data_IF_135516340785
#
_entry.id   IF_135516340785
#
_cell.length_a   1.000
_cell.length_b   1.000
_cell.length_c   1.000
_cell.angle_alpha   90.00
_cell.angle_beta   90.00
_cell.angle_gamma   90.00
#
_symmetry.space_group_name_H-M   'P 1'
#
loop_
_entity.id
_entity.type
_entity.pdbx_description
1 polymer ?
#
# COMPACT_ATOMS: atom_id res chain seq x y z
N UNK A 1 50.82 -22.56 12.23
CA UNK A 1 50.76 -22.26 10.77
C UNK A 1 48.99 -21.29 11.28
N UNK A 2 49.33 -20.23 11.73
CA UNK A 2 49.05 -18.98 10.90
C UNK A 2 47.57 -19.10 9.99
N UNK A 3 46.35 -18.30 10.45
CA UNK A 3 45.62 -17.33 11.00
C UNK A 3 45.68 -16.23 10.22
N UNK A 4 44.88 -16.03 10.00
CA UNK A 4 44.12 -14.45 9.91
C UNK A 4 42.67 -14.06 9.70
N UNK A 5 42.23 -13.30 10.17
CA UNK A 5 40.88 -12.64 10.19
C UNK A 5 41.05 -11.58 9.24
N UNK A 6 39.37 -11.19 8.68
CA UNK A 6 38.96 -9.81 8.36
C UNK A 6 39.39 -9.36 7.21
N UNK A 7 39.03 -8.80 6.65
CA UNK A 7 38.39 -7.40 5.80
C UNK A 7 37.23 -6.81 4.89
N UNK A 8 36.18 -6.22 5.55
CA UNK A 8 35.63 -5.26 4.85
C UNK A 8 36.41 -3.88 3.91
N UNK A 9 36.33 -3.79 3.27
CA UNK A 9 36.46 -2.43 3.21
C UNK A 9 35.23 -2.05 2.52
N UNK A 10 34.23 -0.70 2.11
CA UNK A 10 34.46 0.49 1.67
C UNK A 10 33.43 1.27 2.88
N UNK A 11 34.62 2.54 3.07
CA UNK A 11 34.55 3.86 3.76
C UNK A 11 35.18 4.65 2.85
N UNK A 12 34.31 5.67 2.37
CA UNK A 12 34.88 6.77 2.14
C UNK A 12 34.07 8.16 1.32
N UNK A 13 33.69 8.93 1.95
CA UNK A 13 34.25 10.28 1.89
C UNK A 13 33.77 11.35 1.19
N UNK A 14 33.73 12.45 0.99
CA UNK A 14 33.47 13.70 2.04
C UNK A 14 32.55 15.09 1.61
N UNK A 15 31.87 15.32 2.58
CA UNK A 15 32.04 16.79 3.27
C UNK A 15 31.94 17.91 1.89
N UNK A 16 30.80 18.28 1.80
CA UNK A 16 30.10 19.60 0.94
C UNK A 16 29.33 20.70 1.98
N UNK A 17 30.18 22.05 2.46
CA UNK A 17 28.82 22.90 3.48
C UNK A 17 29.15 23.75 2.24
N UNK A 18 27.83 24.80 2.24
CA UNK A 18 27.25 25.79 2.06
C UNK A 18 26.15 26.22 2.75
N UNK A 19 26.39 27.13 3.55
CA UNK A 19 26.35 28.88 3.98
C UNK A 19 24.82 28.74 3.13
N UNK A 20 23.83 29.80 4.44
CA UNK A 20 22.61 30.35 4.58
C UNK A 20 22.53 31.99 3.64
N UNK A 21 21.17 32.12 3.61
CA UNK A 21 21.11 33.54 3.41
C UNK A 21 19.64 33.85 3.81
N UNK A 22 19.20 34.24 4.44
CA UNK A 22 17.65 35.20 5.75
C UNK A 22 17.65 36.05 4.32
N UNK A 23 15.58 36.40 4.97
CA UNK A 23 15.21 37.26 4.96
C UNK A 23 13.93 36.61 5.60
N UNK A 24 13.12 37.41 6.86
CA UNK A 24 12.74 38.48 7.37
C UNK A 24 11.87 38.86 6.51
N UNK A 25 10.35 39.00 7.43
CA UNK A 25 9.03 39.62 7.15
C UNK A 25 8.04 39.30 7.49
N UNK A 26 7.84 39.49 9.15
CA UNK A 26 6.82 40.87 9.59
C UNK A 26 5.41 40.70 9.11
N UNK A 27 4.53 40.36 9.89
CA UNK A 27 3.33 41.70 10.39
C UNK A 27 2.41 40.95 11.01
N UNK A 28 1.95 41.31 11.83
CA UNK A 28 0.73 40.75 12.81
C UNK A 28 -0.27 42.14 12.81
N UNK A 29 -1.42 41.70 12.74
CA UNK A 29 -2.21 42.38 12.94
C UNK A 29 -3.58 41.64 14.22
N UNK A 30 -3.84 42.67 15.14
CA UNK A 30 -4.53 42.53 16.32
C UNK A 30 -5.91 42.52 16.06
N UNK A 31 -6.79 42.15 17.55
CA UNK A 31 -8.00 42.58 18.23
C UNK A 31 -9.49 42.64 17.58
N UNK A 32 -10.03 42.16 17.85
CA UNK A 32 -11.29 42.65 18.57
C UNK A 32 -12.59 41.57 18.95
N UNK A 33 -12.61 41.36 20.51
CA UNK A 33 -13.01 42.08 21.47
C UNK A 33 -15.20 42.01 21.67
N UNK A 34 -14.97 41.06 22.86
CA UNK A 34 -16.35 40.97 23.64
C UNK A 34 -17.51 41.17 23.69
N UNK A 35 -17.88 40.31 24.17
CA UNK A 35 -19.79 40.40 24.20
C UNK A 35 -20.46 39.54 25.15
N UNK A 36 -20.11 39.49 26.70
CA UNK A 36 -20.77 38.89 27.66
C UNK A 36 -22.11 39.76 27.91
N UNK A 37 -23.49 39.17 28.06
CA UNK A 37 -24.42 38.69 30.03
C UNK A 37 -25.62 38.59 29.57
N UNK A 38 -26.41 37.96 30.26
CA UNK A 38 -27.37 37.76 30.91
C UNK A 38 -28.75 37.91 30.84
N UNK A 39 -29.33 36.87 30.53
CA UNK A 39 -30.69 36.24 31.19
C UNK A 39 -31.88 37.20 31.47
N UNK A 40 -33.02 36.47 30.38
CA UNK A 40 -34.45 36.07 30.94
C UNK A 40 -35.67 37.01 31.41
N UNK A 41 -36.75 37.18 31.48
CA UNK A 41 -37.78 35.70 31.08
C UNK A 41 -39.20 36.20 30.17
N UNK A 42 -39.88 35.42 29.92
CA UNK A 42 -41.75 35.46 29.68
C UNK A 42 -42.11 36.07 28.30
N UNK A 43 -42.61 35.21 27.43
CA UNK A 43 -43.95 34.97 27.92
C UNK A 43 -44.54 33.67 27.28
N UNK A 44 -45.21 32.39 27.35
CA UNK A 44 -45.86 31.39 26.58
C UNK A 44 -47.06 31.86 25.63
N UNK A 45 -46.86 31.61 24.34
CA UNK A 45 -47.95 31.05 23.34
C UNK A 45 -47.81 29.38 22.27
N UNK A 46 -49.05 28.93 22.18
CA UNK A 46 -48.78 27.65 21.40
C UNK A 46 -48.57 27.91 19.98
N UNK A 47 -47.53 26.25 19.54
CA UNK A 47 -47.71 26.43 17.51
C UNK A 47 -46.88 24.99 17.68
N UNK A 48 -47.73 24.45 16.73
CA UNK A 48 -47.60 22.62 16.46
C UNK A 48 -46.20 22.23 16.14
N UNK A 49 -45.90 21.12 16.64
CA UNK A 49 -44.78 19.66 16.84
C UNK A 49 -44.04 20.21 15.65
N UNK A 50 -42.77 20.74 16.28
CA UNK A 50 -41.19 20.45 15.68
C UNK A 50 -40.97 18.80 16.08
N UNK A 51 -40.91 18.43 14.41
CA UNK A 51 -40.68 16.86 14.55
C UNK A 51 -39.09 17.51 14.58
N UNK A 52 -38.61 17.11 15.90
CA UNK A 52 -36.90 16.97 16.13
C UNK A 52 -36.20 16.15 14.46
N UNK A 53 -35.55 16.87 14.09
CA UNK A 53 -35.02 16.63 12.84
C UNK A 53 -34.07 16.22 13.33
N UNK A 54 -33.50 14.44 13.24
CA UNK A 54 -32.40 14.21 13.81
C UNK A 54 -31.42 14.73 13.04
N UNK A 55 -30.54 15.04 13.58
CA UNK A 55 -29.41 16.14 13.15
C UNK A 55 -28.09 14.36 12.16
N UNK A 56 -27.91 14.69 10.71
CA UNK A 56 -27.17 13.16 10.78
C UNK A 56 -26.24 12.82 11.62
N UNK A 57 -26.21 12.06 12.35
CA UNK A 57 -24.92 12.09 12.96
C UNK A 57 -23.39 11.24 12.02
N UNK A 58 -22.98 12.09 12.14
CA UNK A 58 -21.51 12.35 11.27
C UNK A 58 -21.00 11.18 11.49
N UNK A 59 -20.78 10.04 10.67
CA UNK A 59 -20.36 9.24 10.85
C UNK A 59 -18.34 9.49 10.69
N UNK A 60 -18.11 8.78 12.03
CA UNK A 60 -16.45 9.39 11.99
C UNK A 60 -15.99 8.89 10.49
N UNK A 61 -14.95 10.04 10.39
CA UNK A 61 -14.54 10.84 9.02
C UNK A 61 -13.14 10.38 9.49
N UNK A 62 -12.75 9.08 8.59
CA UNK A 62 -11.29 8.47 8.94
C UNK A 62 -10.80 9.66 8.50
N UNK A 63 -9.50 9.63 8.82
CA UNK A 63 -8.88 10.97 8.64
C UNK A 63 -8.17 10.62 7.46
N UNK A 64 -7.72 8.91 7.41
CA UNK A 64 -6.60 8.49 6.43
C UNK A 64 -7.18 7.86 5.22
N UNK A 65 -8.73 8.26 4.94
CA UNK A 65 -9.44 7.56 3.81
C UNK A 65 -8.84 7.31 2.54
N UNK A 66 -8.78 8.74 2.37
CA UNK A 66 -7.85 8.62 0.82
C UNK A 66 -6.77 8.21 0.63
N UNK A 67 -5.27 8.20 1.86
CA UNK A 67 -4.32 7.72 1.46
C UNK A 67 -4.54 5.85 1.68
N UNK A 68 -5.49 5.43 2.64
CA UNK A 68 -5.92 4.01 2.23
C UNK A 68 -6.38 3.29 0.90
N UNK A 69 -7.54 4.34 0.18
CA UNK A 69 -7.49 4.36 -1.41
C UNK A 69 -6.24 4.63 -2.53
N UNK A 70 -5.46 5.26 -2.05
CA UNK A 70 -4.20 5.30 -2.72
C UNK A 70 -2.91 4.09 -2.46
N UNK A 71 -2.97 3.67 -1.50
CA UNK A 71 -2.46 2.28 -1.09
C UNK A 71 -2.89 1.04 -1.58
N UNK A 72 -4.70 0.67 -1.46
CA UNK A 72 -4.90 -0.43 -2.22
C UNK A 72 -4.94 0.36 -3.59
N UNK A 73 -5.27 0.82 -4.49
CA UNK A 73 -4.60 1.06 -5.87
C UNK A 73 -3.06 1.17 -6.11
N UNK A 74 -2.60 1.32 -5.29
CA UNK A 74 -0.96 0.42 -5.81
C UNK A 74 -0.83 -0.90 -5.76
N UNK A 75 -1.60 -1.30 -4.94
CA UNK A 75 -1.52 -2.62 -4.38
C UNK A 75 -2.10 -3.78 -6.03
N UNK A 76 -3.69 -3.37 -6.17
CA UNK A 76 -4.15 -3.69 -7.08
C UNK A 76 -3.20 -3.32 -8.36
N UNK A 77 -2.71 -2.00 -8.14
CA UNK A 77 -2.11 -2.03 -9.95
C UNK A 77 -0.93 -2.88 -10.08
N UNK A 78 0.02 -3.05 -9.25
CA UNK A 78 1.35 -4.28 -8.60
C UNK A 78 0.84 -5.70 -9.27
N UNK A 79 -0.56 -5.97 -8.69
CA UNK A 79 -1.14 -7.37 -9.66
C UNK A 79 -1.49 -7.19 -11.04
N UNK A 80 -2.12 -6.15 -11.64
CA UNK A 80 -2.54 -5.91 -13.15
C UNK A 80 -1.37 -6.24 -13.00
N UNK A 81 0.19 -5.43 -12.91
CA UNK A 81 1.62 -5.54 -14.27
C UNK A 81 2.06 -7.09 -13.72
N UNK A 82 1.86 -7.42 -12.71
CA UNK A 82 2.19 -9.04 -12.59
C UNK A 82 1.57 -9.64 -13.05
N UNK A 83 0.00 -9.53 -13.58
CA UNK A 83 -0.69 -10.72 -14.29
C UNK A 83 -0.05 -10.14 -16.05
N UNK A 84 0.06 -9.08 -15.92
CA UNK A 84 0.91 -8.63 -17.87
C UNK A 84 2.54 -9.42 -17.54
N UNK A 85 2.77 -9.31 -16.93
CA UNK A 85 4.76 -9.72 -16.80
C UNK A 85 4.20 -11.35 -16.74
N UNK A 86 3.45 -12.40 -15.93
CA UNK A 86 3.48 -13.62 -16.08
C UNK A 86 2.73 -14.13 -17.39
N UNK A 87 2.39 -13.45 -17.88
CA UNK A 87 1.61 -14.27 -18.96
C UNK A 87 2.48 -14.10 -20.38
N UNK A 88 3.72 -13.58 -20.06
CA UNK A 88 5.04 -13.47 -20.98
C UNK A 88 6.27 -13.79 -20.62
N UNK A 89 6.50 -14.35 -19.03
CA UNK A 89 7.22 -14.39 -18.23
C UNK A 89 8.84 -13.62 -18.41
N UNK A 90 8.42 -11.99 -18.59
CA UNK A 90 9.13 -10.90 -18.48
C UNK A 90 8.46 -9.95 -18.26
N UNK A 91 9.44 -9.06 -17.24
CA UNK A 91 8.71 -7.44 -16.87
C UNK A 91 9.13 -6.13 -17.94
N UNK A 92 9.54 -6.58 -18.91
CA UNK A 92 9.69 -5.79 -20.33
C UNK A 92 8.37 -5.53 -20.83
N UNK A 93 8.20 -4.27 -21.01
CA UNK A 93 6.67 -3.44 -20.80
C UNK A 93 5.88 -3.35 -20.01
N UNK A 94 6.21 -3.63 -18.75
CA UNK A 94 5.29 -3.45 -17.39
C UNK A 94 5.89 -2.53 -16.76
N UNK A 95 5.11 -1.72 -15.92
CA UNK A 95 4.94 -0.96 -15.01
C UNK A 95 5.31 -1.76 -13.63
N UNK A 96 5.61 -3.15 -13.30
CA UNK A 96 6.23 -3.56 -12.10
C UNK A 96 6.91 -2.96 -11.03
N UNK A 97 7.90 -2.21 -11.57
CA UNK A 97 8.86 -1.29 -10.63
C UNK A 97 8.34 -0.18 -10.14
N UNK A 98 7.44 0.43 -10.73
CA UNK A 98 6.79 1.47 -10.19
C UNK A 98 5.49 1.30 -9.02
N UNK A 99 5.36 -0.03 -9.27
CA UNK A 99 4.69 -0.80 -7.57
C UNK A 99 5.10 -1.97 -6.57
N UNK A 100 5.99 -2.37 -6.68
CA UNK A 100 6.62 -2.98 -6.04
C UNK A 100 8.46 -2.45 -5.96
N UNK A 101 9.11 -2.62 -4.76
CA UNK A 101 10.43 -2.65 -4.58
C UNK A 101 10.63 -3.40 -3.63
N UNK A 102 11.91 -3.65 -2.80
CA UNK A 102 12.17 -4.74 -1.84
C UNK A 102 11.96 -6.27 -2.00
N UNK A 103 11.79 -6.40 -1.30
CA UNK A 103 11.43 -8.33 -1.37
C UNK A 103 10.03 -8.59 -2.11
N UNK A 104 9.28 -7.68 -2.64
CA UNK A 104 7.91 -7.80 -2.94
C UNK A 104 8.41 -7.98 -4.67
N UNK A 105 9.10 -6.74 -4.75
CA UNK A 105 10.20 -6.86 -6.15
C UNK A 105 10.74 -7.96 -6.80
N UNK A 106 11.58 -8.07 -5.94
CA UNK A 106 12.62 -9.49 -5.38
C UNK A 106 12.04 -10.88 -5.94
N UNK A 107 10.69 -11.26 -5.19
CA UNK A 107 9.98 -12.04 -5.95
C UNK A 107 9.42 -12.29 -7.06
N UNK A 108 8.87 -11.62 -7.61
CA UNK A 108 8.18 -11.60 -8.53
C UNK A 108 9.07 -11.66 -9.72
N UNK A 109 10.26 -10.43 -9.61
CA UNK A 109 11.56 -11.38 -10.23
C UNK A 109 11.94 -12.42 -10.87
N UNK A 110 12.33 -13.50 -9.55
CA UNK A 110 12.41 -15.03 -9.20
C UNK A 110 11.32 -15.27 -9.47
N UNK A 111 9.90 -15.13 -9.21
CA UNK A 111 8.92 -15.71 -9.86
C UNK A 111 9.19 -15.58 -11.96
N UNK A 112 9.38 -14.87 -12.56
CA UNK A 112 9.22 -14.60 -13.57
C UNK A 112 10.40 -15.50 -13.94
N UNK A 113 11.73 -15.08 -13.41
CA UNK A 113 12.95 -15.94 -13.64
C UNK A 113 12.64 -17.70 -14.13
N UNK A 114 11.50 -18.34 -12.47
CA UNK A 114 11.49 -19.36 -12.65
C UNK A 114 10.33 -19.82 -13.67
N UNK A 115 9.70 -18.75 -14.37
CA UNK A 115 8.34 -19.18 -15.37
C UNK A 115 9.53 -19.31 -16.66
N UNK A 116 10.29 -18.34 -16.84
CA UNK A 116 11.40 -18.50 -18.08
C UNK A 116 12.04 -19.81 -18.38
N UNK A 117 12.83 -19.63 -17.16
CA UNK A 117 13.89 -20.88 -17.16
C UNK A 117 12.65 -22.70 -16.97
N UNK A 118 11.82 -22.27 -16.89
CA UNK A 118 10.48 -23.41 -17.00
C UNK A 118 9.93 -23.46 -18.50
N UNK A 119 10.28 -22.66 -19.27
CA UNK A 119 9.62 -22.54 -20.23
C UNK A 119 8.03 -22.59 -20.42
N UNK A 120 7.47 -21.61 -19.07
CA UNK A 120 6.14 -21.71 -19.18
C UNK A 120 5.59 -20.02 -18.49
N UNK A 121 4.38 -19.92 -18.58
CA UNK A 121 3.57 -18.92 -18.69
C UNK A 121 2.19 -18.81 -17.59
N UNK A 122 2.09 -17.84 -17.32
CA UNK A 122 0.38 -18.12 -16.64
C UNK A 122 -0.33 -17.03 -16.93
N UNK A 123 -1.62 -18.00 -17.31
CA UNK A 123 -3.04 -17.24 -17.80
C UNK A 123 -3.92 -16.66 -16.88
N UNK A 124 -4.81 -16.25 -17.03
CA UNK A 124 -5.50 -15.31 -16.03
C UNK A 124 -4.77 -14.29 -15.40
N UNK A 125 -6.17 -14.24 -14.27
CA UNK A 125 -5.97 -13.30 -13.42
C UNK A 125 -6.79 -13.80 -11.78
N UNK A 126 -5.68 -13.73 -10.77
CA UNK A 126 -6.34 -13.60 -9.41
C UNK A 126 -7.50 -12.64 -9.39
N UNK A 127 -8.59 -13.28 -8.26
CA UNK A 127 -9.49 -12.38 -7.49
C UNK A 127 -8.76 -12.11 -6.23
N UNK A 128 -9.19 -10.94 -5.64
CA UNK A 128 -8.70 -9.75 -4.72
C UNK A 128 -9.88 -9.76 -3.84
N UNK A 129 -9.72 -9.27 -2.64
CA UNK A 129 -10.45 -8.77 -1.44
C UNK A 129 -9.33 -8.04 -0.12
N UNK A 130 -9.04 -7.03 -0.78
CA UNK A 130 -8.08 -6.55 -0.15
C UNK A 130 -8.14 -5.67 0.96
N UNK A 131 -7.73 -5.56 2.27
CA UNK A 131 -8.19 -4.31 2.98
C UNK A 131 -6.74 -3.58 3.70
N UNK A 132 -6.39 -2.03 3.88
CA UNK A 132 -5.43 -1.57 4.68
C UNK A 132 -5.81 -2.39 6.49
N UNK A 133 -5.28 -2.92 6.85
CA UNK A 133 -5.07 -3.21 8.36
C UNK A 133 -4.75 -2.54 9.40
N UNK A 134 -3.63 -1.47 8.99
CA UNK A 134 -2.82 -0.77 9.36
C UNK A 134 -2.08 0.52 9.15
N UNK A 135 -2.29 1.73 9.38
CA UNK A 135 -1.00 2.94 8.43
C UNK A 135 -0.63 3.51 9.81
N UNK A 136 0.55 4.37 9.14
CA UNK A 136 1.23 5.31 9.72
C UNK A 136 1.62 5.99 9.01
N UNK A 137 1.46 7.18 9.41
CA UNK A 137 1.89 8.26 8.33
C UNK A 137 3.14 8.84 8.91
N UNK A 138 3.13 8.92 10.09
CA UNK A 138 4.04 10.01 11.19
C UNK A 138 5.73 9.38 11.15
N UNK A 139 5.50 8.16 10.59
CA UNK A 139 7.12 7.54 10.21
C UNK A 139 8.10 8.46 9.00
N UNK A 140 9.04 8.28 9.32
CA UNK A 140 10.41 8.74 8.69
C UNK A 140 9.90 8.49 6.95
N UNK A 141 9.32 7.24 6.59
CA UNK A 141 8.73 6.90 5.59
C UNK A 141 7.35 6.21 5.79
N UNK A 142 6.32 6.70 5.16
CA UNK A 142 4.75 6.61 5.99
C UNK A 142 4.57 5.32 5.10
N UNK A 143 3.99 4.35 6.13
CA UNK A 143 4.02 2.96 5.86
C UNK A 143 2.28 2.32 6.43
N UNK A 144 1.45 1.91 5.44
CA UNK A 144 0.35 1.00 5.65
C UNK A 144 0.49 -0.34 5.65
N UNK A 145 0.04 -1.57 6.29
CA UNK A 145 -0.04 -3.06 5.96
C UNK A 145 -1.57 -3.43 5.40
N UNK A 146 -1.51 -4.53 4.22
CA UNK A 146 -2.65 -4.70 3.69
C UNK A 146 -2.76 -6.20 4.12
N UNK A 147 -4.45 -6.87 3.81
CA UNK A 147 -4.38 -8.02 4.35
C UNK A 147 -5.03 -8.37 3.20
N UNK A 148 -5.16 -9.39 2.03
CA UNK A 148 -5.93 -9.66 0.97
C UNK A 148 -6.36 -11.26 0.78
N UNK A 149 -7.45 -11.54 0.81
CA UNK A 149 -8.17 -12.95 0.55
C UNK A 149 -8.06 -13.18 -0.83
N UNK A 150 -6.45 -13.56 -1.47
CA UNK A 150 -6.12 -13.98 -2.80
C UNK A 150 -6.95 -15.21 -3.02
N UNK A 151 -7.52 -15.45 -4.18
CA UNK A 151 -8.03 -16.27 -4.92
C UNK A 151 -7.19 -16.42 -6.50
N UNK A 152 -6.47 -17.32 -6.08
CA UNK A 152 -5.29 -17.84 -7.64
C UNK A 152 -5.84 -18.42 -8.66
N UNK A 153 -7.15 -19.32 -7.84
CA UNK A 153 -8.31 -20.53 -8.64
C UNK A 153 -8.56 -20.24 -10.31
N UNK A 154 -8.23 -19.01 -10.82
CA UNK A 154 -8.54 -18.29 -12.35
C UNK A 154 -6.94 -18.53 -12.60
N UNK A 155 -5.87 -18.58 -12.10
CA UNK A 155 -4.84 -18.81 -13.09
C UNK A 155 -4.59 -20.26 -13.34
N UNK A 156 -4.01 -20.42 -14.43
CA UNK A 156 -3.39 -21.27 -15.04
C UNK A 156 -1.98 -21.14 -16.00
N UNK A 157 -1.25 -22.31 -15.02
CA UNK A 157 0.24 -22.46 -15.85
C UNK A 157 -0.16 -22.79 -17.28
N UNK A 158 1.13 -22.41 -18.27
CA UNK A 158 0.82 -23.16 -19.09
C UNK A 158 2.31 -23.07 -19.83
N UNK A 159 2.47 -24.21 -20.69
CA UNK A 159 3.84 -24.37 -21.45
C UNK A 159 3.66 -23.35 -22.39
N UNK A 160 5.06 -22.97 -23.06
CA UNK A 160 5.01 -21.43 -24.27
C UNK A 160 4.23 -22.20 -25.35
N UNK A 161 4.52 -23.55 -25.28
CA UNK A 161 3.58 -24.03 -26.54
C UNK A 161 1.79 -24.06 -26.72
N UNK A 162 1.78 -23.64 -25.17
CA UNK A 162 -0.07 -23.19 -25.24
C UNK A 162 -0.53 -24.04 -24.53
N UNK A 163 0.26 -24.98 -23.84
CA UNK A 163 -0.48 -26.54 -23.41
C UNK A 163 -0.84 -26.46 -21.86
N UNK A 164 -1.79 -26.61 -20.97
CA UNK A 164 -2.15 -26.40 -19.91
C UNK A 164 -0.89 -27.29 -19.11
N UNK A 165 -0.15 -26.81 -17.76
CA UNK A 165 0.46 -27.48 -16.81
C UNK A 165 -0.16 -28.04 -15.79
N UNK A 166 -0.56 -29.14 -15.64
CA UNK A 166 -1.17 -29.93 -14.67
C UNK A 166 -0.61 -29.62 -13.38
N UNK A 167 -1.84 -28.86 -12.29
CA UNK A 167 -1.54 -28.28 -11.21
C UNK A 167 -1.22 -29.89 -10.07
N UNK A 168 -0.83 -29.79 -9.59
CA UNK A 168 -0.90 -31.04 -7.81
C UNK A 168 -2.53 -30.50 -7.33
N UNK A 169 -3.02 -31.85 -7.19
CA UNK A 169 -4.20 -31.55 -6.46
C UNK A 169 -3.97 -31.01 -4.96
N UNK A 170 -4.80 -30.87 -3.97
CA UNK A 170 -4.47 -30.47 -3.12
C UNK A 170 -3.68 -29.26 -2.45
N UNK A 171 -3.35 -28.15 -3.51
CA UNK A 171 -2.59 -27.01 -3.68
C UNK A 171 -3.71 -26.00 -3.26
N UNK A 172 -3.65 -25.22 -1.80
CA UNK A 172 -4.41 -24.47 -1.42
C UNK A 172 -4.20 -23.19 -2.83
N UNK A 173 -5.93 -22.64 -3.45
CA UNK A 173 -6.16 -21.87 -4.26
C UNK A 173 -6.26 -20.34 -4.02
N UNK A 174 -6.86 -20.21 -2.90
CA UNK A 174 -7.70 -19.35 -1.72
C UNK A 174 -7.13 -19.17 0.06
N UNK A 175 -6.37 -18.15 -0.16
CA UNK A 175 -5.55 -17.98 0.97
C UNK A 175 -5.31 -16.62 1.30
N UNK A 176 -5.32 -16.25 2.58
CA UNK A 176 -4.72 -14.70 2.94
C UNK A 176 -3.36 -14.59 2.65
N UNK A 177 -3.09 -12.91 1.78
CA UNK A 177 -1.74 -12.88 1.70
C UNK A 177 -1.67 -11.61 2.71
N UNK A 178 -0.56 -11.25 3.09
CA UNK A 178 0.12 -9.97 3.32
C UNK A 178 1.17 -9.30 2.69
N UNK A 179 0.53 -7.73 3.06
CA UNK A 179 1.75 -6.72 1.78
C UNK A 179 2.11 -6.05 2.86
N UNK A 180 3.40 -5.38 2.97
CA UNK A 180 3.24 -3.80 3.32
C UNK A 180 3.66 -3.13 2.51
N UNK A 181 3.27 -1.67 2.32
CA UNK A 181 3.60 -0.48 1.55
C UNK A 181 4.32 0.59 2.14
N UNK A 182 4.90 0.66 1.32
CA UNK A 182 5.62 2.36 2.39
C UNK A 182 5.25 3.59 0.90
N UNK A 183 5.41 4.61 1.22
CA UNK A 183 5.15 5.82 0.88
C UNK A 183 6.66 6.67 -0.10
N UNK A 184 7.00 6.52 -0.88
CA UNK A 184 8.60 6.83 -1.23
C UNK A 184 8.06 7.97 -2.43
N UNK A 185 8.30 9.30 -1.94
CA UNK A 185 8.09 10.61 -2.20
C UNK A 185 6.30 10.61 -2.33
N UNK A 186 6.09 10.58 -3.62
CA UNK A 186 4.34 10.50 -3.52
C UNK A 186 3.41 9.62 -4.10
N UNK A 187 4.24 8.35 -3.99
CA UNK A 187 4.39 6.79 -4.40
C UNK A 187 4.32 6.18 -3.56
N UNK A 188 2.95 5.34 -2.81
CA UNK A 188 2.92 4.02 -2.58
C UNK A 188 3.34 2.99 -3.14
N UNK A 189 4.46 1.90 -2.50
CA UNK A 189 5.18 0.83 -3.32
C UNK A 189 4.83 -0.10 -2.39
N UNK A 190 5.07 -1.45 -2.61
CA UNK A 190 5.06 -2.86 -2.20
C UNK A 190 6.39 -3.71 -1.97
N UNK A 191 6.97 -3.23 -0.88
CA UNK A 191 8.08 -3.52 0.10
C UNK A 191 8.02 -4.64 0.00
N UNK A 192 7.04 -5.56 0.45
CA UNK A 192 6.74 -6.98 1.19
C UNK A 192 4.97 -7.52 0.32
N UNK A 193 4.90 -8.56 -0.22
CA UNK A 193 4.27 -9.44 -0.65
C UNK A 193 4.52 -10.85 -0.56
N UNK A 194 3.77 -11.59 0.55
CA UNK A 194 3.85 -12.89 0.51
C UNK A 194 2.45 -13.47 1.12
N UNK A 195 1.77 -14.64 0.67
CA UNK A 195 1.10 -15.41 1.52
C UNK A 195 1.51 -15.80 3.19
N UNK A 196 0.14 -15.37 3.97
CA UNK A 196 0.05 -15.62 5.45
C UNK A 196 1.26 -16.89 5.41
N UNK A 197 2.12 -16.92 6.85
CA UNK A 197 2.59 -17.83 6.95
C UNK A 197 2.38 -19.07 7.36
N UNK A 198 1.33 -19.02 8.18
CA UNK A 198 0.10 -20.21 8.37
C UNK A 198 -0.37 -20.72 7.34
N UNK A 199 -0.30 -20.09 6.12
CA UNK A 199 -1.00 -20.45 4.89
C UNK A 199 -2.77 -20.53 5.08
N UNK A 200 -3.34 -19.33 6.08
CA UNK A 200 -4.45 -19.10 6.47
C UNK A 200 -5.67 -19.43 5.12
N UNK A 201 -6.66 -20.15 4.89
CA UNK A 201 -7.72 -20.26 4.18
C UNK A 201 -8.17 -18.99 4.79
N UNK A 202 -9.21 -18.30 3.41
CA UNK A 202 -10.23 -17.18 3.47
C UNK A 202 -11.38 -17.61 2.84
#
# INVERSE_FOLDING_TARGET
>A
MAGNSARDPWISGASGRISALILVGCAAVALSACGSSSASPHHAASGPSHVISAMPTTAPHDPQAREKTAVLASYRALWAEQVKAYAKASDEGTELRKYATADALARAMGDLQRLKDGHKVVHGEPKHDPTVTSMNLDKKIPEAKITDCLDVSGWKLMTNDGKPVPTAQGVLKRYVATATAQKWGQRWMMTQLAPDPARKPC
#
